data_IF_290901123740
#
_entry.id   IF_290901123740
#
_cell.length_a   1.000
_cell.length_b   1.000
_cell.length_c   1.000
_cell.angle_alpha   90.00
_cell.angle_beta   90.00
_cell.angle_gamma   90.00
#
_symmetry.space_group_name_H-M   'P 1'
#
loop_
_entity.id
_entity.type
_entity.pdbx_description
1 polymer ?
#
# COMPACT_ATOMS: atom_id res chain seq x y z
N UNK A 1 -57.18 18.02 30.83
CA UNK A 1 -57.87 17.84 29.65
C UNK A 1 -56.33 17.60 28.53
N UNK A 2 -56.22 16.16 27.53
CA UNK A 2 -54.86 16.14 26.83
C UNK A 2 -54.18 17.42 26.20
N UNK A 3 -53.21 17.79 25.82
CA UNK A 3 -52.45 17.70 25.05
C UNK A 3 -50.70 17.36 25.32
N UNK A 4 -50.61 16.48 25.19
CA UNK A 4 -48.97 16.29 25.09
C UNK A 4 -48.81 16.30 23.35
N UNK A 5 -47.84 17.74 23.57
CA UNK A 5 -47.30 17.52 21.93
C UNK A 5 -46.02 16.82 21.75
N UNK A 6 -45.64 15.83 20.96
CA UNK A 6 -45.12 14.97 20.68
C UNK A 6 -44.40 15.67 19.40
N UNK A 7 -43.13 16.12 20.13
CA UNK A 7 -42.80 17.47 19.06
C UNK A 7 -41.51 16.36 18.82
N UNK A 8 -41.47 15.90 17.46
CA UNK A 8 -40.34 14.66 16.89
C UNK A 8 -39.15 15.50 15.88
N UNK A 9 -38.44 15.71 17.26
CA UNK A 9 -37.41 15.72 16.06
C UNK A 9 -36.55 14.76 15.13
N UNK A 10 -37.31 15.46 14.34
CA UNK A 10 -36.59 14.33 12.85
C UNK A 10 -35.21 15.28 12.63
N UNK A 11 -34.16 14.49 13.05
CA UNK A 11 -32.61 14.86 12.81
C UNK A 11 -32.03 13.75 11.65
N UNK A 12 -32.60 13.92 10.54
CA UNK A 12 -32.18 13.46 9.65
C UNK A 12 -30.64 13.49 9.61
N UNK A 13 -29.78 12.62 9.91
CA UNK A 13 -28.43 12.63 9.30
C UNK A 13 -28.42 12.36 7.74
N UNK A 14 -28.16 13.42 6.75
CA UNK A 14 -27.83 12.97 5.74
C UNK A 14 -26.09 12.86 5.70
N UNK A 15 -25.61 11.39 6.04
CA UNK A 15 -24.77 11.16 5.98
C UNK A 15 -24.42 10.97 4.18
N UNK A 16 -24.28 12.25 3.65
CA UNK A 16 -23.93 11.72 2.30
C UNK A 16 -22.52 11.02 1.84
N UNK A 17 -22.51 9.63 1.99
CA UNK A 17 -21.11 8.94 1.19
C UNK A 17 -20.54 10.15 0.51
N UNK A 18 -19.12 10.10 0.70
CA UNK A 18 -18.29 10.91 -0.50
C UNK A 18 -17.87 9.68 -1.34
N UNK A 19 -18.58 9.52 -2.44
CA UNK A 19 -17.78 8.67 -3.39
C UNK A 19 -16.59 8.86 -3.93
N UNK A 20 -15.74 7.43 -3.84
CA UNK A 20 -13.81 7.70 -3.50
C UNK A 20 -13.90 8.13 -4.85
N UNK A 21 -13.26 9.21 -4.84
CA UNK A 21 -12.37 9.81 -6.51
C UNK A 21 -11.10 9.15 -6.80
N UNK A 22 -10.74 8.25 -7.73
CA UNK A 22 -9.75 7.75 -7.81
C UNK A 22 -8.82 9.35 -8.07
N UNK A 23 -7.75 9.08 -7.15
CA UNK A 23 -6.93 10.23 -7.74
C UNK A 23 -5.38 9.59 -8.06
N UNK A 24 -5.12 8.51 -7.94
CA UNK A 24 -4.08 8.06 -8.72
C UNK A 24 -4.35 6.87 -8.78
N UNK A 25 -3.39 6.10 -10.81
CA UNK A 25 -3.20 4.60 -10.68
C UNK A 25 -1.71 4.69 -11.37
N UNK A 26 -0.73 3.35 -10.65
CA UNK A 26 0.18 3.37 -11.24
C UNK A 26 0.02 1.97 -11.57
N UNK A 27 1.33 1.66 -13.18
CA UNK A 27 1.11 0.82 -13.21
C UNK A 27 2.48 0.37 -13.25
N UNK A 28 2.74 -1.23 -12.70
CA UNK A 28 3.67 -2.08 -12.67
C UNK A 28 4.08 -2.58 -14.02
N UNK A 29 5.46 -3.48 -14.06
CA UNK A 29 5.76 -4.05 -15.16
C UNK A 29 5.08 -5.14 -15.50
N UNK A 30 3.92 -5.82 -14.81
CA UNK A 30 3.41 -7.56 -14.92
C UNK A 30 1.74 -6.68 -14.58
N UNK A 31 1.24 -7.93 -15.19
CA UNK A 31 -0.03 -7.72 -16.01
C UNK A 31 -1.38 -8.68 -14.40
N UNK A 32 -0.57 -8.28 -13.45
CA UNK A 32 -0.88 -9.30 -12.20
C UNK A 32 -1.51 -8.18 -11.04
N UNK A 33 -2.15 -7.88 -10.06
CA UNK A 33 -2.46 -7.47 -9.30
C UNK A 33 -0.94 -7.46 -8.60
N UNK A 34 -0.86 -5.80 -7.69
CA UNK A 34 0.16 -5.84 -6.78
C UNK A 34 -0.56 -6.68 -5.63
N UNK A 35 0.67 -6.28 -4.57
CA UNK A 35 0.57 -6.73 -2.91
C UNK A 35 -0.34 -5.42 -2.61
N UNK A 36 -0.63 -5.72 -0.83
CA UNK A 36 -0.96 -4.57 0.07
C UNK A 36 0.14 -3.83 0.00
N UNK A 37 -0.04 -2.24 -0.23
CA UNK A 37 1.11 -1.64 0.12
C UNK A 37 1.23 -1.50 2.15
N UNK A 38 2.10 -0.87 1.83
CA UNK A 38 2.41 0.06 3.48
C UNK A 38 2.48 1.63 3.02
N UNK A 39 2.84 2.34 4.03
CA UNK A 39 3.42 4.08 4.73
C UNK A 39 4.00 4.18 5.36
N UNK A 40 4.94 4.78 5.12
CA UNK A 40 5.89 4.91 5.91
C UNK A 40 5.63 6.69 6.55
N UNK A 41 6.37 6.59 7.45
CA UNK A 41 6.02 7.94 8.63
C UNK A 41 6.57 9.23 8.05
N UNK A 42 7.20 9.22 6.36
CA UNK A 42 7.59 10.23 5.38
C UNK A 42 6.90 10.39 3.93
N UNK A 43 5.60 10.06 3.81
CA UNK A 43 4.74 9.51 3.26
C UNK A 43 4.99 8.38 2.15
N UNK A 44 5.96 8.33 2.29
CA UNK A 44 6.38 6.81 1.29
C UNK A 44 5.43 5.72 0.74
N UNK A 45 4.57 5.39 -0.49
CA UNK A 45 3.93 3.89 -0.41
C UNK A 45 4.70 3.41 -0.75
N UNK A 46 4.89 1.91 -0.06
CA UNK A 46 5.56 0.94 -0.23
C UNK A 46 4.82 -0.09 -1.00
N UNK A 47 5.29 -1.00 -2.26
CA UNK A 47 4.33 -2.64 -2.57
C UNK A 47 5.16 -2.90 -3.08
N UNK A 48 5.32 -4.61 -2.81
CA UNK A 48 6.03 -5.47 -4.51
C UNK A 48 4.73 -5.84 -5.07
N UNK A 49 5.34 -6.20 -6.25
CA UNK A 49 4.80 -6.73 -7.61
C UNK A 49 5.56 -8.17 -8.29
N UNK A 50 4.73 -8.74 -8.90
CA UNK A 50 5.02 -10.10 -9.53
C UNK A 50 6.25 -9.78 -10.74
N UNK A 51 6.26 -8.51 -11.14
CA UNK A 51 7.79 -8.25 -11.93
C UNK A 51 9.26 -8.50 -11.25
N UNK A 52 9.57 -8.92 -9.91
CA UNK A 52 10.47 -8.78 -9.44
C UNK A 52 10.70 -7.81 -8.35
N UNK A 53 10.36 -6.51 -8.01
CA UNK A 53 10.46 -4.96 -7.29
C UNK A 53 9.60 -5.06 -6.71
N UNK A 54 10.16 -4.37 -5.85
CA UNK A 54 10.05 -3.50 -4.52
C UNK A 54 9.69 -2.12 -5.32
N UNK A 55 8.13 -1.59 -4.78
CA UNK A 55 7.90 -0.43 -5.62
C UNK A 55 7.78 1.01 -4.25
N UNK A 56 8.43 1.65 -4.40
CA UNK A 56 8.21 2.98 -3.17
C UNK A 56 7.74 4.42 -4.26
N UNK A 57 5.95 4.55 -4.16
CA UNK A 57 6.05 5.85 -4.65
C UNK A 57 5.55 7.25 -3.46
N UNK A 58 5.89 8.19 -4.24
CA UNK A 58 4.70 9.31 -3.26
C UNK A 58 3.44 9.52 -3.49
N UNK A 59 3.47 10.28 -2.55
CA UNK A 59 1.51 10.32 -1.93
C UNK A 59 0.68 10.89 -3.46
N UNK A 60 1.46 10.93 -4.39
CA UNK A 60 0.96 11.57 -5.50
C UNK A 60 0.64 10.23 -6.33
N UNK A 61 1.26 9.60 -6.74
CA UNK A 61 1.79 8.11 -7.22
C UNK A 61 2.88 8.54 -8.17
N UNK A 62 3.72 9.44 -7.74
CA UNK A 62 4.51 9.24 -8.61
C UNK A 62 5.90 8.26 -8.48
N UNK A 63 6.89 7.70 -9.23
CA UNK A 63 7.73 6.61 -8.06
C UNK A 63 8.57 7.39 -7.95
N UNK A 64 9.37 7.34 -6.85
CA UNK A 64 10.69 7.61 -5.70
C UNK A 64 11.67 6.65 -6.34
N UNK A 65 11.21 5.77 -6.29
CA UNK A 65 12.24 4.06 -6.57
C UNK A 65 11.80 2.97 -6.83
N UNK A 66 12.11 2.57 -7.41
CA UNK A 66 12.26 0.43 -7.07
C UNK A 66 13.36 0.00 -7.25
N UNK A 67 13.72 -1.49 -6.66
CA UNK A 67 14.53 -1.80 -6.28
C UNK A 67 13.82 -3.60 -6.38
N UNK A 68 15.15 -4.72 -6.77
CA UNK A 68 15.05 -5.64 -7.01
C UNK A 68 14.65 -6.51 -5.77
N UNK A 69 13.28 -7.23 -5.46
CA UNK A 69 13.12 -8.13 -4.51
C UNK A 69 12.68 -9.31 -4.73
N UNK A 70 12.74 -9.57 -5.75
CA UNK A 70 12.91 -11.27 -5.85
C UNK A 70 11.13 -11.10 -6.66
N UNK A 71 10.57 -12.35 -7.16
CA UNK A 71 9.21 -12.88 -6.81
C UNK A 71 8.26 -12.36 -5.99
N UNK A 72 7.92 -11.20 -5.65
CA UNK A 72 6.82 -11.00 -4.59
C UNK A 72 5.48 -10.72 -4.64
N UNK A 73 4.49 -11.22 -4.27
CA UNK A 73 3.10 -11.08 -4.20
C UNK A 73 3.22 -10.34 -2.29
N UNK A 74 3.67 -10.80 -1.87
CA UNK A 74 3.80 -10.94 0.04
C UNK A 74 3.72 -8.92 -0.13
N UNK A 75 2.59 -8.94 1.45
CA UNK A 75 2.87 -7.54 1.64
C UNK A 75 3.80 -7.38 2.56
N UNK A 76 4.35 -5.97 1.79
CA UNK A 76 5.81 -5.28 2.67
C UNK A 76 5.33 -5.23 3.98
N UNK A 77 5.91 -5.08 5.38
CA UNK A 77 6.35 -4.78 6.49
C UNK A 77 7.05 -3.89 6.73
N UNK A 78 6.80 -2.70 7.92
CA UNK A 78 8.04 -1.66 7.49
C UNK A 78 7.94 -1.32 9.43
N UNK A 79 9.24 -1.53 9.76
CA UNK A 79 10.06 -1.34 11.06
C UNK A 79 9.72 0.33 11.26
N UNK A 80 9.73 0.17 12.89
CA UNK A 80 9.67 1.60 13.72
C UNK A 80 11.16 3.28 12.94
N UNK A 81 12.21 2.08 12.94
CA UNK A 81 13.16 2.49 11.94
C UNK A 81 13.37 2.72 10.84
N UNK A 82 12.30 3.03 9.60
CA UNK A 82 11.97 3.30 8.12
C UNK A 82 12.91 1.47 7.34
N UNK A 83 13.04 0.72 8.09
CA UNK A 83 13.06 -1.01 7.76
C UNK A 83 12.18 -1.53 6.73
N UNK A 84 12.32 -1.60 5.90
CA UNK A 84 10.87 -2.20 4.74
C UNK A 84 11.50 -3.96 4.56
N UNK A 85 10.81 -4.90 5.45
CA UNK A 85 11.13 -6.12 5.30
C UNK A 85 10.02 -6.71 4.03
N UNK A 86 10.32 -7.39 3.55
CA UNK A 86 9.66 -8.15 1.58
C UNK A 86 10.08 -9.70 2.16
N UNK A 87 8.87 -10.18 1.97
CA UNK A 87 9.49 -12.02 1.50
C UNK A 87 9.24 -12.22 -0.28
N UNK A 88 10.27 -13.18 -0.45
CA UNK A 88 10.27 -12.95 -2.17
C UNK A 88 11.14 -14.28 -2.61
N UNK A 89 10.78 -14.65 -3.87
CA UNK A 89 11.98 -15.62 -4.06
C UNK A 89 13.36 -15.14 -5.69
N UNK A 90 14.22 -15.42 -5.70
CA UNK A 90 14.94 -15.30 -6.57
C UNK A 90 15.37 -16.86 -7.14
N UNK A 91 15.08 -16.61 -8.76
CA UNK A 91 15.26 -18.44 -9.23
C UNK A 91 17.22 -17.84 -9.94
N UNK A 92 17.85 -19.00 -9.24
CA UNK A 92 19.03 -19.00 -9.75
C UNK A 92 18.97 -20.64 -9.23
N UNK A 93 19.16 -21.33 -11.08
CA UNK A 93 19.10 -22.35 -10.89
C UNK A 93 17.81 -23.42 -9.89
N UNK A 94 17.26 -22.75 -9.39
CA UNK A 94 15.98 -23.43 -8.30
C UNK A 94 15.51 -22.10 -8.04
N UNK A 95 14.02 -22.31 -7.47
CA UNK A 95 13.30 -21.26 -6.56
C UNK A 95 14.05 -21.11 -5.76
N UNK A 96 14.63 -19.98 -4.89
CA UNK A 96 14.77 -20.02 -3.35
C UNK A 96 14.39 -18.78 -2.97
N UNK A 97 13.53 -19.17 -1.59
CA UNK A 97 13.29 -17.92 -0.61
C UNK A 97 13.49 -17.29 0.20
N UNK A 98 13.74 -16.08 -0.28
CA UNK A 98 14.27 -14.37 0.92
C UNK A 98 13.40 -13.56 1.39
N UNK A 99 14.42 -13.36 2.78
CA UNK A 99 13.28 -12.24 3.60
C UNK A 99 14.34 -11.31 3.20
N UNK A 100 13.70 -10.01 2.86
CA UNK A 100 14.81 -9.19 2.00
C UNK A 100 14.36 -8.16 3.62
N UNK A 101 15.58 -7.18 3.54
CA UNK A 101 15.73 -6.01 4.44
C UNK A 101 15.81 -4.71 3.89
N UNK A 102 15.13 -3.45 3.29
CA UNK A 102 15.03 -2.91 2.67
C UNK A 102 15.37 -1.48 3.64
N UNK A 103 16.72 -0.39 2.98
CA UNK A 103 15.89 0.57 3.76
C UNK A 103 15.30 1.67 2.63
N UNK A 104 14.46 2.73 3.16
CA UNK A 104 13.95 3.74 2.50
C UNK A 104 14.34 4.63 1.31
N UNK A 105 15.65 4.18 0.79
CA UNK A 105 16.70 4.77 -0.20
C UNK A 105 16.48 3.78 -1.63
N UNK A 106 15.71 2.45 -1.05
CA UNK A 106 16.24 1.74 -1.99
C UNK A 106 17.02 0.46 -2.23
N UNK A 107 18.03 0.84 -1.40
CA UNK A 107 19.76 0.52 -1.29
C UNK A 107 19.49 -0.61 -0.80
N UNK A 108 20.11 -1.82 -1.77
CA UNK A 108 20.23 -3.16 -0.99
C UNK A 108 22.19 -2.71 0.02
N UNK A 109 21.80 -3.30 0.99
CA UNK A 109 23.25 -3.18 1.42
C UNK A 109 24.35 -4.37 0.89
#
# INVERSE_FOLDING_TARGET
>A
MRSLLLVLFITTFVTAAEEGILKWKYKTGYNWPASSPVIGMDGTIYFGANDYYLYALNLDGSLKWKCFAGSSQTSPCLSTTGIIYVAGAVYDEKWTGYLFAIDQTGSEK
#
